data_IF_150744962083
#
_entry.id   IF_150744962083
#
_cell.length_a   1.000
_cell.length_b   1.000
_cell.length_c   1.000
_cell.angle_alpha   90.00
_cell.angle_beta   90.00
_cell.angle_gamma   90.00
#
_symmetry.space_group_name_H-M   'P 1'
#
loop_
_entity.id
_entity.type
_entity.pdbx_description
1 polymer ?
#
# COMPACT_ATOMS: atom_id res chain seq x y z
N UNK A 1 43.26 -55.41 0.52
CA UNK A 1 43.12 -53.56 0.71
C UNK A 1 42.15 -53.13 -0.71
N UNK A 2 42.83 -53.85 -2.25
CA UNK A 2 41.81 -53.78 -3.03
C UNK A 2 40.32 -53.83 -2.77
N UNK A 3 39.82 -54.84 -1.78
CA UNK A 3 38.63 -55.14 -1.74
C UNK A 3 37.56 -53.93 -1.00
N UNK A 4 38.60 -53.66 0.23
CA UNK A 4 37.52 -52.64 0.84
C UNK A 4 37.40 -51.05 0.44
N UNK A 5 38.27 -50.57 -0.64
CA UNK A 5 37.80 -49.58 -1.44
C UNK A 5 36.69 -49.59 -2.18
N UNK A 6 36.19 -50.58 -2.72
CA UNK A 6 35.66 -51.28 -3.57
C UNK A 6 34.22 -50.91 -2.99
N UNK A 7 33.59 -51.40 -1.66
CA UNK A 7 33.09 -51.49 -0.66
C UNK A 7 32.72 -50.31 -0.20
N UNK A 8 33.58 -49.55 0.41
CA UNK A 8 33.65 -47.93 0.48
C UNK A 8 33.34 -47.07 -0.95
N UNK A 9 33.56 -47.36 -1.92
CA UNK A 9 32.80 -46.92 -3.02
C UNK A 9 31.16 -47.00 -3.58
N UNK A 10 31.07 -48.38 -3.61
CA UNK A 10 29.30 -49.01 -3.25
C UNK A 10 28.94 -48.23 -2.61
N UNK A 11 28.86 -48.25 -1.09
CA UNK A 11 28.26 -47.49 -0.30
C UNK A 11 28.37 -45.88 -0.29
N UNK A 12 29.32 -45.23 -0.70
CA UNK A 12 29.47 -43.90 -1.15
C UNK A 12 28.59 -43.98 -1.81
N UNK A 13 28.26 -44.04 -3.66
CA UNK A 13 27.66 -44.11 -4.16
C UNK A 13 26.13 -44.56 -4.65
N UNK A 14 25.61 -45.66 -3.29
CA UNK A 14 24.22 -45.76 -2.83
C UNK A 14 23.91 -44.64 -1.73
N UNK A 15 24.79 -44.16 -0.85
CA UNK A 15 24.67 -43.27 -0.39
C UNK A 15 24.09 -41.55 -1.02
N UNK A 16 24.80 -41.59 -2.03
CA UNK A 16 24.81 -40.12 -2.60
C UNK A 16 23.98 -40.59 -3.99
N UNK A 17 22.82 -41.79 -4.30
CA UNK A 17 22.65 -42.08 -5.51
C UNK A 17 20.82 -41.85 -4.58
N UNK A 18 20.58 -42.64 -3.22
CA UNK A 18 20.41 -42.44 -2.26
C UNK A 18 19.62 -40.60 -1.83
N UNK A 19 20.58 -40.49 -1.60
CA UNK A 19 20.65 -38.71 -1.51
C UNK A 19 20.00 -37.68 -2.72
N UNK A 20 19.95 -38.37 -3.84
CA UNK A 20 19.79 -38.07 -5.40
C UNK A 20 18.51 -38.15 -5.33
N UNK A 21 17.87 -39.58 -4.95
CA UNK A 21 16.44 -39.48 -5.10
C UNK A 21 15.70 -39.32 -4.01
N UNK A 22 15.78 -38.85 -3.08
CA UNK A 22 15.30 -38.37 -1.96
C UNK A 22 15.43 -36.42 -1.99
N UNK A 23 16.44 -36.25 -2.75
CA UNK A 23 15.93 -34.55 -2.90
C UNK A 23 14.76 -34.48 -4.10
N UNK A 24 14.60 -35.51 -5.07
CA UNK A 24 13.20 -35.12 -5.84
C UNK A 24 12.01 -34.94 -5.00
N UNK A 25 12.13 -35.30 -4.14
CA UNK A 25 11.01 -35.68 -2.92
C UNK A 25 10.90 -34.71 -2.20
N UNK A 26 11.40 -33.59 -1.91
CA UNK A 26 11.43 -32.42 -0.65
C UNK A 26 10.90 -31.52 -1.75
N UNK A 27 10.51 -31.44 -3.12
CA UNK A 27 9.75 -30.58 -3.83
C UNK A 27 8.20 -30.49 -3.91
N UNK A 28 7.31 -31.27 -3.32
CA UNK A 28 5.99 -31.26 -3.05
C UNK A 28 5.90 -31.28 -1.78
N UNK A 29 5.78 -30.33 -0.56
CA UNK A 29 5.20 -30.44 0.60
C UNK A 29 3.84 -30.18 0.89
N UNK A 30 2.79 -30.42 1.34
CA UNK A 30 1.46 -29.93 1.49
C UNK A 30 1.65 -29.09 2.36
N UNK A 31 2.34 -29.13 3.96
CA UNK A 31 2.87 -29.06 4.84
C UNK A 31 3.17 -27.57 5.01
N UNK A 32 3.20 -26.80 4.26
CA UNK A 32 3.50 -25.23 3.94
C UNK A 32 2.92 -24.54 5.20
N UNK A 33 1.59 -24.51 5.05
CA UNK A 33 1.25 -23.41 5.97
C UNK A 33 0.92 -23.96 7.25
N UNK A 34 0.82 -24.95 7.87
CA UNK A 34 1.16 -25.56 8.97
C UNK A 34 2.76 -24.92 9.84
N UNK A 35 3.38 -25.56 9.01
CA UNK A 35 5.09 -24.54 9.13
C UNK A 35 5.29 -23.42 9.46
N UNK A 36 4.61 -22.78 8.71
CA UNK A 36 4.63 -21.48 8.08
C UNK A 36 3.96 -20.81 9.51
N UNK A 37 2.64 -20.79 9.85
CA UNK A 37 1.90 -20.33 11.16
C UNK A 37 2.92 -20.48 12.31
N UNK A 38 3.58 -21.39 12.84
CA UNK A 38 4.74 -21.97 13.46
C UNK A 38 5.65 -20.73 13.14
N UNK A 39 6.44 -21.20 12.75
CA UNK A 39 7.65 -19.81 11.91
C UNK A 39 6.77 -18.31 12.21
N UNK A 40 6.23 -18.39 11.41
CA UNK A 40 5.19 -17.01 12.31
C UNK A 40 4.85 -16.89 13.43
N UNK A 41 4.73 -17.47 14.25
CA UNK A 41 4.46 -17.08 15.47
C UNK A 41 6.09 -17.15 16.70
N UNK A 42 7.00 -17.64 16.28
CA UNK A 42 8.13 -17.82 16.65
C UNK A 42 8.44 -16.28 16.15
N UNK A 43 8.89 -16.33 14.92
CA UNK A 43 8.95 -14.60 14.50
C UNK A 43 8.40 -13.51 14.78
N UNK A 44 6.90 -13.63 15.09
CA UNK A 44 6.38 -12.61 15.84
C UNK A 44 7.19 -11.81 17.21
N UNK A 45 7.02 -13.42 18.09
CA UNK A 45 7.57 -13.03 20.06
C UNK A 45 8.81 -12.54 19.79
N UNK A 46 9.52 -13.06 18.57
CA UNK A 46 11.53 -12.07 18.54
C UNK A 46 10.83 -10.35 17.97
N UNK A 47 10.19 -10.55 17.28
CA UNK A 47 9.79 -9.23 16.01
C UNK A 47 9.53 -8.34 17.54
N UNK A 48 8.69 -8.65 18.15
CA UNK A 48 7.79 -7.52 19.47
C UNK A 48 8.34 -7.52 20.57
N UNK A 49 10.02 -8.12 20.66
CA UNK A 49 10.39 -7.55 21.52
C UNK A 49 11.83 -6.41 21.59
N UNK A 50 11.55 -6.24 19.72
CA UNK A 50 12.69 -5.46 19.56
C UNK A 50 11.47 -4.03 18.95
N UNK A 51 10.07 -4.55 18.89
CA UNK A 51 9.62 -2.94 18.43
C UNK A 51 8.78 -2.89 19.49
N UNK A 52 8.79 -0.84 19.40
CA UNK A 52 7.54 -0.74 20.66
C UNK A 52 6.26 -0.67 19.98
N UNK A 53 5.31 -1.66 20.20
CA UNK A 53 4.20 -1.71 19.96
C UNK A 53 2.94 0.13 20.42
N UNK A 54 2.66 0.10 19.91
CA UNK A 54 1.26 1.21 20.51
C UNK A 54 0.10 0.67 20.97
N UNK A 55 -0.38 0.82 21.91
CA UNK A 55 -1.62 0.59 22.46
C UNK A 55 -2.76 1.73 21.99
N UNK A 56 -3.32 2.12 21.23
CA UNK A 56 -3.92 2.84 20.19
C UNK A 56 -5.28 2.04 20.28
N UNK A 57 -6.32 2.06 21.03
CA UNK A 57 -7.72 1.03 20.44
C UNK A 57 -8.06 1.54 19.39
N UNK A 58 -8.62 2.90 19.15
CA UNK A 58 -9.16 3.51 18.23
C UNK A 58 -8.90 3.18 16.89
N UNK A 59 -7.02 3.37 16.90
CA UNK A 59 -5.96 2.94 15.65
C UNK A 59 -6.40 1.76 15.05
N UNK A 60 -6.42 1.20 16.02
CA UNK A 60 -6.07 -0.94 16.30
C UNK A 60 -7.71 -1.37 15.74
N UNK A 61 -8.51 -1.01 16.21
CA UNK A 61 -9.80 -1.43 15.61
C UNK A 61 -10.17 -0.57 14.28
N UNK A 62 -9.64 0.41 13.92
CA UNK A 62 -9.92 1.02 12.47
C UNK A 62 -8.97 -0.08 11.33
N UNK A 63 -7.52 -0.32 12.26
CA UNK A 63 -6.89 -1.24 10.92
C UNK A 63 -7.73 -2.35 11.24
N UNK A 64 -7.87 -3.10 12.26
CA UNK A 64 -8.40 -4.59 12.25
C UNK A 64 -9.85 -4.78 11.51
N UNK A 65 -10.90 -3.52 11.76
CA UNK A 65 -11.95 -3.81 10.43
C UNK A 65 -11.46 -3.63 9.27
N UNK A 66 -10.51 -3.15 9.03
CA UNK A 66 -10.46 -2.93 7.67
C UNK A 66 -9.47 -3.98 7.41
N UNK A 67 -8.64 -4.84 7.73
CA UNK A 67 -7.82 -5.70 7.78
C UNK A 67 -8.58 -7.12 7.04
N UNK A 68 -9.69 -6.92 8.50
CA UNK A 68 -10.41 -8.24 8.89
C UNK A 68 -11.28 -8.36 7.42
N UNK A 69 -11.92 -7.49 6.60
CA UNK A 69 -12.47 -7.13 5.63
C UNK A 69 -11.96 -8.30 4.53
N UNK A 70 -10.50 -7.24 4.24
CA UNK A 70 -9.69 -7.73 3.23
C UNK A 70 -9.23 -9.46 3.32
N UNK A 71 -8.98 -9.42 4.48
CA UNK A 71 -8.29 -10.93 4.55
C UNK A 71 -9.31 -11.95 4.78
N UNK A 72 -10.31 -11.68 5.31
CA UNK A 72 -11.45 -12.67 4.79
C UNK A 72 -11.69 -13.37 3.29
N UNK A 73 -11.65 -11.72 2.27
CA UNK A 73 -11.16 -12.20 1.01
C UNK A 73 -10.45 -13.19 0.63
N UNK A 74 -9.25 -12.91 0.93
CA UNK A 74 -7.91 -13.59 0.98
C UNK A 74 -7.83 -15.11 1.22
N UNK A 75 -8.77 -15.53 2.99
CA UNK A 75 -9.12 -16.52 3.12
C UNK A 75 -9.92 -17.51 2.00
N UNK A 76 -10.81 -16.40 1.75
CA UNK A 76 -11.85 -17.79 0.52
C UNK A 76 -11.63 -17.24 -0.74
N UNK A 77 -10.67 -16.85 -1.51
CA UNK A 77 -10.93 -16.30 -2.80
C UNK A 77 -9.05 -16.67 -3.32
N UNK A 78 -9.13 -17.50 -4.38
CA UNK A 78 -7.97 -17.90 -4.84
C UNK A 78 -7.57 -16.91 -6.19
N UNK A 79 -6.13 -16.12 -5.82
CA UNK A 79 -5.84 -15.78 -6.64
C UNK A 79 -4.70 -15.83 -7.09
N UNK A 80 -4.55 -16.02 -8.78
CA UNK A 80 -3.26 -16.52 -9.52
C UNK A 80 -2.18 -15.70 -8.81
N UNK A 81 -1.26 -15.99 -8.45
CA UNK A 81 0.23 -15.97 -8.15
C UNK A 81 0.92 -15.84 -9.26
N UNK A 82 1.88 -14.73 -9.43
CA UNK A 82 2.73 -15.06 -10.37
C UNK A 82 4.01 -15.24 -9.72
N UNK A 83 4.36 -14.58 -8.15
CA UNK A 83 5.53 -15.48 -7.45
C UNK A 83 5.27 -15.46 -6.34
N UNK A 84 5.92 -16.82 -5.77
CA UNK A 84 5.06 -17.52 -4.46
C UNK A 84 4.05 -18.58 -5.01
N UNK A 85 2.96 -19.05 -4.21
CA UNK A 85 2.26 -19.81 -4.19
C UNK A 85 0.38 -19.52 -4.47
N UNK A 86 0.03 -19.51 -4.96
CA UNK A 86 -1.32 -19.35 -5.23
C UNK A 86 -2.58 -19.79 -4.38
N UNK A 87 -2.30 -21.34 -3.86
CA UNK A 87 -3.44 -22.21 -3.22
C UNK A 87 -3.49 -21.55 -1.93
N UNK A 88 -4.55 -21.28 -1.50
CA UNK A 88 -5.36 -20.86 -0.30
C UNK A 88 -4.96 -21.36 0.93
N UNK A 89 -3.98 -20.91 1.53
CA UNK A 89 -3.83 -21.21 2.92
C UNK A 89 -4.52 -20.09 4.07
N UNK A 90 -5.40 -20.73 4.93
CA UNK A 90 -6.08 -19.77 6.13
C UNK A 90 -5.09 -19.73 7.23
N UNK A 91 -4.84 -18.13 7.13
CA UNK A 91 -4.24 -17.70 8.51
C UNK A 91 -5.46 -16.73 9.09
N UNK A 92 -4.66 -16.71 10.66
CA UNK A 92 -5.73 -16.21 11.39
C UNK A 92 -4.77 -14.94 11.48
N UNK A 93 -5.02 -13.30 10.52
CA UNK A 93 -4.26 -12.48 10.71
C UNK A 93 -4.53 -11.68 11.90
N UNK A 94 -3.09 -11.23 12.05
CA UNK A 94 -2.94 -11.09 12.97
C UNK A 94 -2.36 -9.06 13.00
N UNK A 95 -3.29 -7.64 13.19
CA UNK A 95 -2.83 -6.75 12.78
C UNK A 95 -2.17 -5.72 14.37
N UNK A 96 -1.40 -5.21 14.02
CA UNK A 96 -0.48 -4.28 15.30
C UNK A 96 -0.15 -3.33 14.89
N UNK A 97 -0.07 -2.24 15.72
CA UNK A 97 0.59 -0.99 15.46
C UNK A 97 1.89 -0.53 16.32
N UNK A 98 3.13 -0.17 15.60
CA UNK A 98 4.73 -0.05 16.06
C UNK A 98 3.98 1.26 15.72
N UNK A 99 4.59 2.08 17.26
CA UNK A 99 5.31 3.15 17.63
C UNK A 99 6.37 3.95 17.05
N UNK A 100 6.31 4.07 15.79
CA UNK A 100 7.16 4.87 14.87
C UNK A 100 6.64 5.45 13.58
N UNK A 101 7.41 6.57 13.37
CA UNK A 101 6.54 7.78 12.84
C UNK A 101 7.47 7.33 11.11
N UNK A 102 8.18 6.35 10.90
CA UNK A 102 8.14 6.09 9.62
C UNK A 102 7.03 5.55 9.36
N UNK A 103 7.31 5.98 7.30
CA UNK A 103 6.02 5.65 6.84
C UNK A 103 6.54 3.80 6.13
N UNK A 104 6.29 3.15 6.92
CA UNK A 104 6.23 1.47 6.71
C UNK A 104 4.65 0.35 7.23
N UNK A 105 5.03 -0.39 6.34
CA UNK A 105 4.09 -1.44 6.91
C UNK A 105 5.01 -2.90 6.10
N UNK A 106 4.67 -4.00 7.17
CA UNK A 106 4.96 -5.42 6.50
C UNK A 106 4.29 -6.44 7.61
N UNK A 107 4.67 -7.50 6.43
CA UNK A 107 3.92 -8.82 7.09
C UNK A 107 5.02 -9.78 7.22
N UNK A 108 4.85 -10.59 7.53
CA UNK A 108 5.82 -12.09 8.63
C UNK A 108 5.05 -13.25 7.97
N UNK A 109 5.83 -14.35 8.00
CA UNK A 109 4.91 -15.60 7.60
C UNK A 109 4.02 -15.85 8.55
N UNK A 110 2.47 -16.38 8.33
CA UNK A 110 1.69 -16.73 9.61
C UNK A 110 0.70 -15.43 9.16
N UNK A 111 0.42 -14.81 8.54
CA UNK A 111 -0.67 -13.43 8.30
C UNK A 111 -0.54 -12.67 9.87
N UNK A 112 1.21 -12.26 10.23
CA UNK A 112 0.91 -11.21 11.11
C UNK A 112 1.58 -10.05 10.42
N UNK A 113 0.95 -9.11 10.45
CA UNK A 113 0.75 -7.48 9.54
C UNK A 113 0.90 -6.35 10.96
N UNK A 114 2.26 -5.61 10.52
CA UNK A 114 2.68 -4.65 11.28
C UNK A 114 2.26 -3.30 10.80
N UNK A 115 2.36 -2.47 11.19
CA UNK A 115 1.88 -1.17 10.69
C UNK A 115 2.32 0.15 11.61
N UNK A 116 3.55 1.05 11.11
CA UNK A 116 3.86 2.49 11.47
C UNK A 116 3.00 3.07 11.47
N UNK A 117 2.53 3.83 12.87
CA UNK A 117 1.96 5.07 13.13
C UNK A 117 1.82 6.18 11.84
N UNK A 118 3.20 6.06 11.27
CA UNK A 118 3.67 7.11 10.48
C UNK A 118 2.90 6.87 9.00
N UNK A 119 2.62 5.77 8.85
CA UNK A 119 2.35 5.14 7.86
C UNK A 119 0.39 5.40 7.87
N UNK A 120 0.04 5.34 9.10
CA UNK A 120 -1.70 5.48 8.85
C UNK A 120 -1.54 7.28 9.23
N UNK A 121 -0.98 7.62 9.85
CA UNK A 121 -1.26 9.46 9.14
C UNK A 121 -0.73 9.75 8.46
N UNK A 122 0.22 9.21 7.17
CA UNK A 122 0.00 9.47 6.11
C UNK A 122 -0.75 8.98 4.99
N UNK A 123 -1.53 8.04 5.06
CA UNK A 123 -2.58 7.33 4.55
C UNK A 123 -4.42 8.71 4.95
N UNK A 124 -4.95 9.15 3.58
CA UNK A 124 -5.62 10.65 3.90
C UNK A 124 -6.85 9.86 3.94
N UNK A 125 -7.03 8.47 3.88
CA UNK A 125 -8.49 7.80 3.83
C UNK A 125 -8.42 6.44 3.99
N UNK A 126 -9.47 6.00 4.30
CA UNK A 126 -9.59 4.15 4.56
C UNK A 126 -9.08 3.86 3.41
N UNK A 127 -9.63 3.81 2.34
CA UNK A 127 -9.12 3.62 0.84
C UNK A 127 -7.58 3.25 0.93
N UNK A 128 -7.10 4.48 0.47
CA UNK A 128 -5.57 3.80 1.11
C UNK A 128 -4.89 3.31 1.73
N UNK A 129 -5.65 3.32 2.98
CA UNK A 129 -4.99 2.29 4.03
C UNK A 129 -5.44 0.96 3.78
N UNK A 130 -6.58 0.53 3.44
CA UNK A 130 -6.84 -0.86 2.86
C UNK A 130 -6.41 -0.95 1.93
N UNK A 131 -5.87 -0.44 0.90
CA UNK A 131 -4.91 -0.85 -0.28
C UNK A 131 -2.85 -1.16 0.18
N UNK A 132 -2.50 -0.59 1.42
CA UNK A 132 -1.54 -0.78 2.01
C UNK A 132 -1.72 -1.93 2.99
N UNK A 133 -2.81 -2.42 3.21
CA UNK A 133 -3.23 -3.61 4.07
C UNK A 133 -3.58 -4.77 3.16
N UNK A 134 -4.10 -4.43 2.19
CA UNK A 134 -4.37 -5.31 0.91
C UNK A 134 -3.06 -6.18 0.55
N UNK A 135 -1.83 -4.70 0.18
CA UNK A 135 -0.80 -5.37 -0.54
C UNK A 135 -0.15 -6.59 0.97
N UNK A 136 -0.25 -6.17 2.00
CA UNK A 136 0.61 -6.86 3.13
C UNK A 136 0.10 -8.25 3.24
N UNK A 137 -0.96 -8.35 2.80
CA UNK A 137 -2.04 -9.34 2.89
C UNK A 137 -1.75 -10.10 1.79
N UNK A 138 -1.27 -9.65 0.60
CA UNK A 138 -1.07 -10.35 -0.45
C UNK A 138 0.46 -10.72 -0.42
N UNK A 139 1.15 -10.02 0.00
CA UNK A 139 2.21 -10.99 0.57
C UNK A 139 2.12 -12.19 1.47
N UNK A 140 1.64 -11.79 2.45
CA UNK A 140 1.25 -12.88 3.44
C UNK A 140 0.35 -14.66 2.69
N UNK A 141 -0.31 -14.03 1.98
CA UNK A 141 -1.19 -15.29 1.26
C UNK A 141 -0.89 -15.82 0.73
N UNK A 142 0.49 -14.87 -0.78
CA UNK A 142 0.92 -15.65 -1.86
C UNK A 142 2.16 -16.60 -1.10
N UNK A 143 2.63 -16.28 0.39
CA UNK A 143 3.54 -16.91 1.21
C UNK A 143 5.12 -16.26 0.36
N UNK A 144 5.24 -15.00 0.18
CA UNK A 144 6.32 -14.25 -0.50
C UNK A 144 7.58 -14.14 0.44
N UNK A 145 7.58 -14.05 1.91
CA UNK A 145 8.28 -14.19 2.67
C UNK A 145 9.39 -15.66 2.45
N UNK A 146 7.98 -16.54 2.60
CA UNK A 146 9.32 -18.33 3.13
C UNK A 146 9.46 -18.78 1.62
N UNK A 147 8.82 -18.59 0.43
CA UNK A 147 9.65 -18.34 -0.71
C UNK A 147 10.83 -17.78 -1.15
N UNK A 148 11.07 -16.34 -1.01
CA UNK A 148 12.04 -15.68 -0.53
C UNK A 148 13.21 -16.44 0.27
N UNK A 149 13.09 -16.53 1.47
CA UNK A 149 14.00 -17.17 2.55
C UNK A 149 14.43 -18.39 1.32
N UNK A 150 13.30 -19.69 0.74
CA UNK A 150 13.88 -20.79 0.43
C UNK A 150 14.90 -20.10 -1.09
N UNK A 151 14.93 -19.19 -2.00
CA UNK A 151 15.32 -19.27 -3.12
C UNK A 151 16.73 -18.42 -2.62
N UNK A 152 16.77 -17.86 -1.32
CA UNK A 152 18.32 -17.80 -1.01
C UNK A 152 19.06 -18.58 0.12
N UNK A 153 18.36 -19.83 0.71
CA UNK A 153 18.70 -20.84 1.21
C UNK A 153 19.19 -22.08 0.41
N UNK A 154 18.81 -21.98 -1.51
CA UNK A 154 19.40 -22.67 -1.93
C UNK A 154 20.60 -22.21 -2.56
N UNK A 155 20.61 -20.25 -2.53
CA UNK A 155 22.26 -20.24 -3.56
C UNK A 155 23.16 -20.41 -2.20
N UNK A 156 23.16 -19.99 -0.61
CA UNK A 156 23.77 -19.89 0.11
C UNK A 156 24.06 -21.43 1.12
N UNK A 157 25.48 -22.28 0.43
CA UNK A 157 25.26 -23.62 0.72
C UNK A 157 25.62 -24.00 2.30
N UNK A 158 25.77 -22.93 3.24
CA UNK A 158 25.91 -22.77 4.67
C UNK A 158 24.68 -22.70 5.28
N UNK A 159 23.47 -21.96 4.88
CA UNK A 159 21.91 -22.56 5.81
C UNK A 159 21.63 -23.84 5.38
N UNK A 160 21.88 -24.63 4.27
CA UNK A 160 21.63 -25.64 4.11
C UNK A 160 21.96 -26.33 5.06
N UNK A 161 23.09 -26.24 5.99
CA UNK A 161 24.19 -27.00 6.64
C UNK A 161 23.38 -26.96 8.33
N UNK A 162 22.91 -25.59 8.72
CA UNK A 162 22.34 -25.87 9.86
C UNK A 162 20.81 -26.08 9.77
N UNK A 163 20.12 -26.13 8.01
CA UNK A 163 18.93 -27.01 7.92
C UNK A 163 18.89 -28.18 8.39
N UNK A 164 20.18 -29.14 7.88
CA UNK A 164 21.24 -30.23 8.15
C UNK A 164 21.05 -30.51 9.29
N UNK A 165 21.94 -29.43 10.46
CA UNK A 165 21.76 -29.89 11.73
C UNK A 165 20.43 -29.76 12.73
N UNK A 166 19.90 -28.79 12.33
CA UNK A 166 18.12 -28.70 13.02
C UNK A 166 17.32 -30.06 12.32
N UNK A 167 17.78 -30.57 11.39
CA UNK A 167 16.97 -32.22 10.91
C UNK A 167 17.63 -32.78 11.97
N UNK A 168 18.83 -33.39 12.48
CA UNK A 168 19.89 -34.13 13.25
C UNK A 168 20.04 -33.90 14.73
N UNK A 169 19.52 -32.78 15.48
CA UNK A 169 19.96 -32.93 16.81
C UNK A 169 18.64 -32.23 17.40
N UNK A 170 17.97 -33.46 18.07
CA UNK A 170 16.88 -33.34 19.01
C UNK A 170 17.16 -32.86 20.27
N UNK A 171 16.79 -31.17 20.23
CA UNK A 171 16.83 -30.44 22.07
C UNK A 171 18.44 -29.17 21.83
N UNK A 172 18.01 -28.02 22.04
CA UNK A 172 18.92 -26.70 21.73
C UNK A 172 19.04 -26.07 20.84
N UNK A 173 18.73 -26.77 19.53
CA UNK A 173 18.90 -25.87 17.94
C UNK A 173 17.68 -25.51 17.61
N UNK A 174 16.39 -26.04 17.81
CA UNK A 174 15.19 -24.99 17.58
C UNK A 174 15.22 -23.66 17.92
N UNK A 175 15.29 -23.92 19.55
CA UNK A 175 15.49 -21.98 19.51
C UNK A 175 16.85 -21.01 18.91
N UNK A 176 17.56 -21.55 18.45
CA UNK A 176 19.02 -20.44 18.00
C UNK A 176 18.02 -20.50 16.69
N UNK A 177 17.79 -21.28 16.12
CA UNK A 177 17.12 -21.66 14.62
C UNK A 177 15.79 -20.76 13.88
N UNK A 178 14.67 -20.75 15.24
CA UNK A 178 13.90 -19.70 15.30
C UNK A 178 14.22 -18.18 15.64
N UNK A 179 15.18 -18.16 16.27
CA UNK A 179 15.56 -16.79 16.91
C UNK A 179 16.32 -16.11 15.45
N UNK A 180 17.20 -17.06 15.02
CA UNK A 180 17.46 -16.49 13.47
C UNK A 180 16.56 -16.25 12.45
N UNK A 181 15.48 -17.34 12.36
CA UNK A 181 15.35 -16.88 11.15
C UNK A 181 13.61 -16.03 11.50
N UNK A 182 13.11 -15.47 12.52
CA UNK A 182 13.00 -14.78 13.19
C UNK A 182 13.65 -13.48 12.94
N UNK A 183 14.73 -13.09 12.95
CA UNK A 183 15.07 -11.90 12.94
C UNK A 183 15.92 -11.39 11.43
N UNK A 184 15.98 -12.47 10.88
CA UNK A 184 15.86 -12.48 9.34
C UNK A 184 15.05 -12.00 8.60
N UNK A 185 13.80 -12.74 9.41
CA UNK A 185 12.01 -12.38 8.64
C UNK A 185 11.88 -10.88 8.68
N UNK A 186 12.37 -10.69 10.13
CA UNK A 186 12.25 -8.60 10.62
C UNK A 186 13.17 -8.01 9.50
N UNK A 187 14.24 -8.28 9.11
CA UNK A 187 14.86 -7.90 8.47
C UNK A 187 14.51 -7.51 7.16
N UNK A 188 14.48 -8.94 6.49
CA UNK A 188 13.82 -8.75 5.45
C UNK A 188 12.13 -8.04 4.78
N UNK A 189 11.32 -8.15 6.05
CA UNK A 189 10.39 -7.39 5.98
C UNK A 189 10.28 -5.53 6.28
N UNK A 190 10.59 -5.58 7.31
CA UNK A 190 10.82 -4.49 7.73
C UNK A 190 11.84 -3.58 7.00
N UNK A 191 12.75 -4.36 6.00
CA UNK A 191 13.47 -3.02 5.11
C UNK A 191 12.73 -3.11 3.78
N UNK A 192 11.56 -4.13 3.41
CA UNK A 192 10.57 -4.15 1.82
C UNK A 192 11.47 -4.69 1.07
N UNK A 193 12.43 -5.63 1.27
CA UNK A 193 13.21 -6.27 0.45
C UNK A 193 12.90 -7.09 -0.71
N UNK A 194 11.71 -7.28 -0.35
CA UNK A 194 10.69 -8.29 -1.75
C UNK A 194 11.66 -7.67 -3.25
N UNK A 195 11.22 -8.95 -4.03
CA UNK A 195 11.66 -9.04 -5.78
C UNK A 195 11.00 -8.27 -6.65
N UNK A 196 11.21 -7.52 -7.46
CA UNK A 196 10.37 -6.74 -8.17
C UNK A 196 8.70 -7.76 -9.00
N UNK A 197 9.16 -8.97 -8.73
CA UNK A 197 8.25 -9.90 -9.15
C UNK A 197 7.33 -10.05 -7.84
N UNK A 198 7.71 -10.37 -6.81
CA UNK A 198 6.80 -10.02 -5.15
C UNK A 198 6.36 -9.14 -5.37
N UNK A 199 6.20 -7.65 -5.91
CA UNK A 199 5.91 -6.43 -5.18
C UNK A 199 4.69 -6.03 -6.55
N UNK A 200 4.97 -6.52 -7.31
CA UNK A 200 3.93 -6.63 -8.82
C UNK A 200 3.05 -7.93 -8.52
N UNK A 201 2.96 -9.23 -7.83
CA UNK A 201 2.28 -9.90 -7.54
C UNK A 201 1.36 -9.48 -6.15
N UNK A 202 1.80 -8.79 -5.79
CA UNK A 202 1.25 -7.99 -4.92
C UNK A 202 0.15 -7.03 -4.90
N UNK A 203 1.16 -6.00 -5.49
CA UNK A 203 0.14 -4.67 -6.31
C UNK A 203 -1.17 -5.76 -6.74
N UNK A 204 -0.95 -6.41 -8.01
CA UNK A 204 -2.12 -6.89 -8.36
C UNK A 204 -3.32 -7.66 -7.81
N UNK A 205 -3.00 -8.46 -6.88
CA UNK A 205 -3.57 -9.30 -6.14
C UNK A 205 -3.80 -8.37 -5.15
N UNK A 206 -3.39 -6.96 -4.27
CA UNK A 206 -4.25 -6.50 -3.47
C UNK A 206 -5.18 -5.74 -4.48
N UNK A 207 -5.24 -4.97 -5.36
CA UNK A 207 -6.47 -4.46 -6.45
C UNK A 207 -7.54 -5.54 -6.21
N UNK A 208 -6.98 -6.69 -6.87
CA UNK A 208 -8.26 -7.91 -6.51
C UNK A 208 -8.89 -8.07 -5.04
N UNK A 209 -8.32 -8.18 -3.94
CA UNK A 209 -8.81 -7.92 -2.47
C UNK A 209 -8.94 -6.92 -1.79
N UNK A 210 -9.29 -5.25 -2.56
CA UNK A 210 -9.70 -4.42 -2.58
C UNK A 210 -11.54 -3.92 -3.26
N UNK A 211 -11.28 -4.66 -4.50
CA UNK A 211 -12.74 -4.73 -5.29
C UNK A 211 -13.47 -5.61 -4.61
N UNK A 212 -13.31 -6.66 -3.57
CA UNK A 212 -13.63 -8.02 -3.56
C UNK A 212 -14.25 -7.58 -2.05
N UNK A 213 -13.60 -6.57 -1.46
CA UNK A 213 -13.80 -6.28 -0.16
C UNK A 213 -14.51 -4.82 -0.20
N UNK A 214 -15.07 -4.34 -1.19
CA UNK A 214 -15.74 -3.11 -1.38
C UNK A 214 -14.77 -1.97 -1.14
N UNK A 215 -13.65 -2.00 -0.95
CA UNK A 215 -13.00 -0.74 -0.99
C UNK A 215 -12.59 0.00 -2.60
N UNK A 216 -12.27 1.56 -2.22
CA UNK A 216 -11.47 1.75 -3.95
C UNK A 216 -10.61 1.64 -4.35
N UNK A 217 -10.64 0.92 -5.21
CA UNK A 217 -8.79 0.46 -6.01
C UNK A 217 -8.05 1.78 -5.98
N UNK A 218 -8.66 2.80 -6.80
CA UNK A 218 -7.97 4.18 -6.71
C UNK A 218 -7.16 4.65 -5.71
N UNK A 219 -7.49 4.22 -4.26
CA UNK A 219 -6.92 4.34 -3.43
C UNK A 219 -5.21 3.99 -3.11
N UNK A 220 -5.19 2.41 -3.80
CA UNK A 220 -3.64 1.84 -4.57
C UNK A 220 -3.30 2.92 -4.67
N UNK A 221 -3.41 3.41 -5.94
CA UNK A 221 -2.66 4.34 -7.13
C UNK A 221 -2.37 5.17 -6.54
N UNK A 222 -3.72 6.33 -5.86
CA UNK A 222 -3.10 7.30 -5.15
C UNK A 222 -2.27 7.49 -4.14
N UNK A 223 -2.12 6.36 -3.27
CA UNK A 223 -1.02 6.27 -2.18
C UNK A 223 0.23 5.95 -2.57
N UNK A 224 0.26 5.05 -4.17
CA UNK A 224 1.18 5.01 -4.66
C UNK A 224 2.09 6.70 -5.40
N UNK A 225 1.30 7.16 -6.05
CA UNK A 225 1.88 8.58 -6.36
C UNK A 225 2.28 9.30 -5.57
N UNK A 226 1.70 9.34 -3.63
CA UNK A 226 1.67 10.60 -3.08
C UNK A 226 3.17 10.01 -2.84
N UNK A 227 3.59 8.68 -2.34
CA UNK A 227 4.95 8.00 -1.77
C UNK A 227 5.62 8.41 -2.88
N UNK A 228 5.51 8.15 -3.87
CA UNK A 228 6.71 8.73 -5.05
C UNK A 228 6.93 10.31 -5.46
N UNK A 229 5.87 11.12 -4.32
CA UNK A 229 6.87 12.58 -4.33
C UNK A 229 7.51 12.83 -3.15
N UNK A 230 7.52 12.16 -2.05
CA UNK A 230 8.40 12.10 -0.92
C UNK A 230 9.94 12.45 -1.56
N UNK A 231 10.39 13.00 -0.92
CA UNK A 231 12.09 13.71 -1.08
C UNK A 231 13.06 13.24 -0.32
N UNK A 232 12.58 13.38 0.81
CA UNK A 232 13.21 13.57 2.40
C UNK A 232 12.65 11.91 3.08
N UNK A 233 12.73 11.04 2.24
CA UNK A 233 13.03 9.71 2.92
C UNK A 233 14.81 9.11 2.12
N UNK A 234 15.43 9.90 3.25
CA UNK A 234 17.10 10.18 3.02
C UNK A 234 17.27 8.39 2.74
N UNK A 235 18.28 8.39 1.96
CA UNK A 235 18.76 7.28 0.83
C UNK A 235 19.62 6.58 2.64
N UNK A 236 19.49 5.87 3.68
CA UNK A 236 19.92 4.94 3.90
C UNK A 236 19.46 3.61 3.23
N UNK A 237 20.31 3.12 2.80
CA UNK A 237 20.49 2.12 1.42
C UNK A 237 19.57 0.84 2.50
N UNK A 238 18.08 0.84 2.39
CA UNK A 238 17.94 -0.33 3.01
C UNK A 238 15.92 0.10 2.10
N UNK A 239 15.99 1.26 1.69
CA UNK A 239 15.10 1.63 0.54
C UNK A 239 15.55 2.12 -0.41
N UNK A 240 16.50 1.48 -1.03
CA UNK A 240 16.88 1.73 -2.58
C UNK A 240 15.36 1.93 -3.53
N UNK A 241 14.86 2.64 -3.71
CA UNK A 241 14.28 2.90 -5.38
C UNK A 241 13.02 3.81 -4.77
N UNK A 242 13.40 5.26 -4.87
CA UNK A 242 12.16 5.91 -4.86
C UNK A 242 11.51 5.76 -6.57
N UNK A 243 12.18 5.32 -7.61
CA UNK A 243 11.96 5.03 -8.98
C UNK A 243 10.38 3.67 -8.46
N UNK A 244 10.21 2.64 -7.69
CA UNK A 244 9.70 1.79 -7.92
C UNK A 244 8.14 1.95 -7.28
N UNK A 245 7.88 3.37 -6.78
CA UNK A 245 6.65 3.48 -6.67
C UNK A 245 5.77 4.54 -7.42
N UNK A 246 6.84 4.88 -8.01
CA UNK A 246 6.01 5.40 -9.57
C UNK A 246 5.82 4.60 -10.24
N UNK A 247 6.98 3.68 -10.93
CA UNK A 247 6.84 2.21 -11.40
C UNK A 247 5.44 1.56 -11.32
N UNK A 248 5.69 1.08 -9.97
CA UNK A 248 4.00 0.67 -9.88
C UNK A 248 3.30 1.46 -9.57
N UNK A 249 2.58 2.41 -9.34
CA UNK A 249 1.74 3.42 -9.83
C UNK A 249 1.44 3.85 -11.41
N UNK A 250 2.13 3.34 -12.03
CA UNK A 250 1.75 3.49 -13.75
C UNK A 250 1.38 1.97 -14.00
N UNK A 251 1.84 1.28 -13.17
CA UNK A 251 1.37 -0.65 -13.73
C UNK A 251 0.10 -0.27 -13.14
N UNK A 252 -0.26 -0.05 -12.17
CA UNK A 252 -1.17 -0.19 -11.26
C UNK A 252 -2.44 0.95 -11.96
N UNK A 253 -2.38 2.37 -12.80
CA UNK A 253 -2.90 2.96 -13.47
C UNK A 253 -3.87 2.36 -14.68
N UNK A 254 -2.48 1.03 -15.05
CA UNK A 254 -2.77 0.90 -16.57
C UNK A 254 -3.70 0.02 -16.30
N UNK A 255 -3.58 -1.01 -15.18
CA UNK A 255 -4.79 -2.06 -14.66
C UNK A 255 -5.98 -1.67 -14.47
N UNK A 256 -5.90 -0.45 -14.02
CA UNK A 256 -7.43 -0.01 -13.29
C UNK A 256 -8.03 0.61 -14.54
N UNK A 257 -7.30 1.24 -15.66
CA UNK A 257 -7.83 1.87 -16.83
C UNK A 257 -8.15 0.27 -17.90
N UNK A 258 -7.22 -0.81 -17.85
CA UNK A 258 -7.40 -2.26 -18.40
C UNK A 258 -9.05 -2.60 -17.97
N UNK A 259 -9.13 -2.62 -16.63
CA UNK A 259 -10.55 -3.56 -16.46
C UNK A 259 -11.49 -2.29 -15.89
N UNK A 260 -11.35 -1.21 -16.80
CA UNK A 260 -12.86 -0.48 -17.27
C UNK A 260 -12.72 0.87 -15.42
N UNK A 261 -12.32 0.52 -14.36
CA UNK A 261 -12.06 1.42 -13.74
C UNK A 261 -11.75 2.91 -13.69
N UNK A 262 -12.63 3.50 -13.57
CA UNK A 262 -12.87 5.12 -13.47
C UNK A 262 -11.85 5.78 -12.10
N UNK A 263 -10.96 6.83 -13.05
CA UNK A 263 -10.04 6.87 -11.79
C UNK A 263 -10.29 8.32 -11.15
N UNK A 264 -11.37 7.89 -9.81
CA UNK A 264 -11.65 9.63 -9.46
C UNK A 264 -10.52 9.30 -8.02
N UNK A 265 -9.63 10.35 -8.06
CA UNK A 265 -8.88 10.44 -6.96
C UNK A 265 -9.38 11.72 -5.78
N UNK A 266 -10.29 12.25 -6.34
CA UNK A 266 -10.96 12.76 -5.30
C UNK A 266 -11.85 12.22 -4.41
N UNK A 267 -12.55 11.01 -4.59
CA UNK A 267 -13.10 10.14 -3.87
C UNK A 267 -11.98 9.37 -2.76
N UNK A 268 -10.81 9.56 -3.02
CA UNK A 268 -10.10 8.30 -2.35
C UNK A 268 -9.11 9.38 -1.40
N UNK A 269 -8.32 10.56 -1.80
CA UNK A 269 -7.48 11.61 -1.27
C UNK A 269 -7.92 12.81 -0.48
N UNK A 270 -8.04 13.27 0.43
CA UNK A 270 -8.24 14.60 0.50
C UNK A 270 -7.47 15.68 -0.04
N UNK A 271 -6.02 15.16 -0.25
CA UNK A 271 -4.76 15.97 -1.32
C UNK A 271 -5.51 16.28 -2.64
N UNK A 272 -6.25 15.06 -3.24
CA UNK A 272 -6.76 15.76 -4.62
C UNK A 272 -8.45 15.85 -4.30
N UNK A 273 -8.53 16.39 -3.10
CA UNK A 273 -10.28 16.39 -2.68
C UNK A 273 -10.41 18.22 -3.00
N UNK A 274 -11.38 19.06 -3.66
CA UNK A 274 -11.72 20.23 -3.02
C UNK A 274 -12.97 19.84 -1.94
N UNK A 275 -13.05 20.00 -0.83
CA UNK A 275 -13.58 20.33 0.49
C UNK A 275 -13.70 21.75 1.02
N UNK A 276 -15.32 22.01 1.54
CA UNK A 276 -15.78 23.07 2.17
C UNK A 276 -15.93 22.91 3.50
N UNK A 277 -14.99 23.87 3.91
CA UNK A 277 -15.01 24.25 5.35
C UNK A 277 -15.61 25.63 5.68
N UNK A 278 -16.92 25.37 6.83
CA UNK A 278 -17.33 26.69 7.05
C UNK A 278 -16.42 27.20 8.34
N UNK A 279 -16.14 29.02 8.34
CA UNK A 279 -15.38 29.76 9.19
C UNK A 279 -16.46 30.43 9.43
N UNK A 280 -16.55 31.13 10.89
CA UNK A 280 -17.58 31.90 11.74
C UNK A 280 -16.36 32.90 11.52
N UNK A 281 -17.48 34.08 11.01
CA UNK A 281 -16.62 35.48 11.45
C UNK A 281 -17.74 36.31 12.02
N UNK A 282 -16.84 37.38 12.92
CA UNK A 282 -17.41 38.01 13.96
C UNK A 282 -19.50 38.19 13.91
N UNK A 283 -19.80 38.27 12.39
CA UNK A 283 -21.32 38.58 12.00
C UNK A 283 -21.77 37.87 11.41
N UNK A 284 -20.92 37.35 10.82
CA UNK A 284 -21.41 36.23 9.11
C UNK A 284 -20.52 34.65 8.94
N UNK A 285 -21.31 34.08 8.37
CA UNK A 285 -20.15 32.32 8.13
C UNK A 285 -19.88 32.74 6.63
N UNK A 286 -18.15 32.15 6.65
CA UNK A 286 -18.06 32.72 5.47
C UNK A 286 -17.58 30.99 4.87
N UNK A 287 -17.48 30.30 3.63
CA UNK A 287 -17.29 28.77 3.53
C UNK A 287 -16.45 28.61 2.41
N UNK A 288 -14.93 28.45 2.95
CA UNK A 288 -13.87 28.22 2.18
C UNK A 288 -13.93 26.93 1.42
N UNK A 289 -13.69 26.91 0.32
CA UNK A 289 -13.09 25.76 -0.60
C UNK A 289 -11.67 25.32 -0.02
N UNK A 290 -11.21 24.63 -0.21
CA UNK A 290 -9.89 23.79 0.21
C UNK A 290 -9.52 22.94 -1.09
N UNK A 291 -8.58 22.61 -1.53
CA UNK A 291 -7.75 21.95 -2.24
C UNK A 291 -6.58 21.39 -2.09
N UNK A 292 -5.84 20.47 -1.24
CA UNK A 292 -4.64 20.25 -0.92
C UNK A 292 -4.70 20.56 0.26
N UNK A 293 -5.60 21.05 0.94
CA UNK A 293 -5.29 21.81 2.31
C UNK A 293 -5.42 23.40 1.73
N UNK A 294 -5.35 23.88 1.00
CA UNK A 294 -5.23 25.39 0.59
C UNK A 294 -6.37 25.79 -0.02
N UNK A 295 -6.82 27.06 0.76
CA UNK A 295 -7.90 28.17 0.47
C UNK A 295 -8.35 28.22 -1.13
N UNK A 296 -8.86 27.66 -2.29
CA UNK A 296 -8.69 28.08 -3.30
C UNK A 296 -10.07 29.21 -3.47
N UNK A 297 -10.60 29.09 -3.05
CA UNK A 297 -11.79 29.88 -3.62
C UNK A 297 -12.97 30.64 -1.75
N UNK A 298 -13.71 31.04 -1.57
CA UNK A 298 -14.39 31.84 -1.02
C UNK A 298 -15.92 31.81 -1.07
N UNK A 299 -16.75 31.65 -0.69
CA UNK A 299 -18.29 32.22 -1.03
C UNK A 299 -19.24 32.12 0.39
N UNK A 300 -19.98 33.07 0.24
CA UNK A 300 -20.82 33.54 1.21
C UNK A 300 -21.72 32.33 1.40
N UNK A 301 -22.40 31.79 0.24
CA UNK A 301 -23.21 30.74 0.35
C UNK A 301 -22.67 29.05 0.49
N UNK A 302 -23.17 28.50 1.42
CA UNK A 302 -22.96 26.85 1.21
C UNK A 302 -23.02 26.36 0.23
N UNK A 303 -24.07 26.74 -0.53
CA UNK A 303 -24.64 25.91 -1.74
C UNK A 303 -23.45 26.03 -2.87
N UNK A 304 -22.95 27.33 -3.11
CA UNK A 304 -22.06 27.92 -4.37
C UNK A 304 -20.72 27.41 -3.59
N UNK A 305 -20.52 26.84 -1.80
CA UNK A 305 -19.17 26.74 -2.30
C UNK A 305 -19.28 24.95 -2.47
N UNK A 306 -20.36 24.40 -1.93
CA UNK A 306 -20.52 22.76 -2.12
C UNK A 306 -20.32 22.69 -4.06
N UNK A 307 -21.22 23.07 -4.75
CA UNK A 307 -21.37 23.08 -6.07
C UNK A 307 -19.65 23.43 -6.77
N UNK A 308 -19.37 24.40 -6.44
CA UNK A 308 -18.04 24.73 -6.63
C UNK A 308 -16.94 23.88 -6.62
N UNK A 309 -17.17 23.14 -5.30
CA UNK A 309 -16.27 21.79 -4.82
C UNK A 309 -16.33 20.98 -5.68
N UNK A 310 -17.35 20.35 -5.62
CA UNK A 310 -17.78 19.05 -6.91
C UNK A 310 -16.89 19.79 -8.55
N UNK A 311 -17.72 21.04 -8.39
CA UNK A 311 -16.96 21.27 -10.28
C UNK A 311 -15.69 20.70 -10.27
N UNK A 312 -14.58 21.73 -9.43
CA UNK A 312 -13.07 21.24 -9.08
C UNK A 312 -12.85 19.62 -9.10
N UNK A 313 -13.54 19.23 -8.33
CA UNK A 313 -13.66 17.15 -8.17
C UNK A 313 -13.44 17.01 -9.56
N UNK A 314 -14.93 16.78 -10.63
CA UNK A 314 -14.99 16.25 -11.77
C UNK A 314 -13.64 17.06 -12.63
N UNK A 315 -13.68 18.15 -12.64
CA UNK A 315 -12.53 18.44 -13.32
C UNK A 315 -11.31 17.82 -13.44
N UNK A 316 -10.46 17.29 -11.75
CA UNK A 316 -9.69 16.65 -11.33
C UNK A 316 -9.48 15.33 -11.72
N UNK A 317 -10.67 14.77 -11.76
CA UNK A 317 -10.92 13.32 -12.29
C UNK A 317 -10.92 13.32 -13.46
N UNK A 318 -11.25 13.73 -14.59
CA UNK A 318 -11.98 13.84 -15.86
C UNK A 318 -10.38 14.55 -16.38
N UNK A 319 -9.46 14.71 -16.04
CA UNK A 319 -8.67 15.50 -16.66
C UNK A 319 -8.99 17.22 -18.24
N UNK A 320 -9.58 17.17 -17.59
CA UNK A 320 -9.84 18.53 -18.29
C UNK A 320 -9.36 19.02 -18.91
N UNK A 321 -9.17 19.97 -20.25
CA UNK A 321 -8.24 20.54 -20.14
C UNK A 321 -8.50 22.30 -19.89
N UNK A 322 -7.60 22.83 -20.07
CA UNK A 322 -7.74 24.00 -19.43
C UNK A 322 -8.35 25.39 -20.07
N UNK A 323 -7.66 24.84 -21.70
CA UNK A 323 -8.79 25.74 -22.23
C UNK A 323 -10.13 26.19 -22.81
N UNK A 324 -11.05 24.55 -21.55
CA UNK A 324 -12.37 24.62 -21.43
C UNK A 324 -12.69 25.74 -20.50
N UNK A 325 -12.29 26.49 -19.81
CA UNK A 325 -12.73 27.55 -18.86
C UNK A 325 -12.64 28.86 -19.67
N UNK A 326 -14.20 29.54 -19.85
CA UNK A 326 -14.53 31.03 -19.73
C UNK A 326 -14.73 31.64 -18.21
N UNK A 327 -14.57 32.68 -18.90
CA UNK A 327 -14.51 33.90 -17.76
C UNK A 327 -16.33 34.70 -18.20
N UNK A 328 -16.96 34.70 -18.03
CA UNK A 328 -18.41 35.50 -18.31
C UNK A 328 -19.28 36.26 -17.02
N UNK A 329 -18.39 37.79 -16.82
CA UNK A 329 -18.96 38.50 -16.21
C UNK A 329 -18.59 38.12 -14.30
N UNK A 330 -19.75 37.75 -13.90
CA UNK A 330 -19.40 37.01 -12.44
C UNK A 330 -19.22 35.92 -12.17
N UNK A 331 -19.56 34.85 -13.46
CA UNK A 331 -19.52 33.82 -13.32
C UNK A 331 -17.99 32.96 -14.24
N UNK A 332 -17.58 32.07 -13.52
CA UNK A 332 -16.98 31.05 -14.31
C UNK A 332 -17.31 30.11 -14.72
N UNK A 333 -17.12 29.41 -16.45
CA UNK A 333 -18.03 27.99 -16.69
C UNK A 333 -17.00 27.06 -17.14
N UNK A 334 -16.71 26.05 -17.53
CA UNK A 334 -16.12 24.82 -18.44
C UNK A 334 -16.99 23.97 -19.09
N UNK A 335 -16.93 23.91 -20.37
CA UNK A 335 -17.73 22.67 -20.94
C UNK A 335 -19.29 23.02 -20.62
N UNK A 336 -19.77 23.94 -20.43
CA UNK A 336 -21.06 24.38 -20.30
C UNK A 336 -22.04 24.25 -18.79
N UNK A 337 -20.85 23.92 -17.90
CA UNK A 337 -20.82 23.64 -16.68
C UNK A 337 -20.71 25.01 -15.28
N UNK A 338 -21.62 26.02 -14.84
CA UNK A 338 -21.48 26.67 -14.36
C UNK A 338 -20.70 26.25 -12.93
N UNK A 339 -18.83 26.62 -12.98
CA UNK A 339 -18.10 26.44 -12.24
C UNK A 339 -18.68 27.39 -10.88
N UNK A 340 -18.23 28.50 -10.92
CA UNK A 340 -18.26 29.70 -9.84
C UNK A 340 -19.77 30.48 -9.95
N UNK A 341 -20.99 30.82 -9.27
CA UNK A 341 -21.74 32.55 -9.80
C UNK A 341 -21.26 33.27 -9.05
N UNK A 342 -20.61 34.13 -8.99
CA UNK A 342 -20.65 35.61 -7.39
C UNK A 342 -22.04 36.39 -7.72
N UNK A 343 -23.01 36.38 -6.45
CA UNK A 343 -23.90 37.29 -6.18
C UNK A 343 -23.40 38.44 -5.18
N UNK A 344 -24.35 39.64 -5.26
CA UNK A 344 -24.12 40.44 -4.64
C UNK A 344 -23.93 40.46 -3.10
N UNK A 345 -24.53 39.23 -2.49
CA UNK A 345 -24.26 38.75 -1.52
C UNK A 345 -22.87 38.07 -1.35
N UNK A 346 -21.94 37.76 -1.89
CA UNK A 346 -20.51 37.92 -2.03
C UNK A 346 -19.95 39.22 -1.75
N UNK A 347 -20.40 40.19 -2.98
CA UNK A 347 -19.41 41.57 -2.86
C UNK A 347 -20.32 41.91 -1.62
N UNK A 348 -21.11 42.03 -1.21
CA UNK A 348 -21.54 42.56 0.43
C UNK A 348 -20.69 41.91 1.71
N UNK A 349 -20.10 40.71 1.70
CA UNK A 349 -18.94 40.01 2.56
C UNK A 349 -18.10 40.28 2.24
N UNK A 350 -17.32 40.35 1.24
CA UNK A 350 -15.78 40.41 0.76
C UNK A 350 -15.39 41.89 0.53
N UNK A 351 -16.69 42.67 -0.20
CA UNK A 351 -16.13 44.17 -0.22
C UNK A 351 -15.35 43.87 -1.45
N UNK A 352 -15.76 43.33 -2.83
CA UNK A 352 -14.83 42.73 -3.74
C UNK A 352 -16.33 42.88 -4.73
N UNK A 353 -15.94 43.76 -6.19
CA UNK A 353 -17.01 43.26 -7.24
C UNK A 353 -17.06 41.67 -7.86
N UNK A 354 -18.11 41.49 -8.15
CA UNK A 354 -18.62 39.83 -8.41
C UNK A 354 -17.45 39.81 -9.55
N UNK A 355 -17.56 40.33 -10.38
CA UNK A 355 -16.61 40.59 -11.68
C UNK A 355 -14.78 40.52 -11.12
N UNK A 356 -14.80 40.92 -10.31
CA UNK A 356 -13.59 40.61 -10.02
C UNK A 356 -13.22 39.28 -9.28
N UNK A 357 -14.19 38.64 -8.04
CA UNK A 357 -14.14 37.78 -7.32
C UNK A 357 -14.21 36.46 -8.66
N UNK A 358 -14.86 36.67 -9.63
CA UNK A 358 -14.89 35.75 -10.89
C UNK A 358 -13.56 35.53 -11.50
N UNK A 359 -13.21 36.74 -11.92
CA UNK A 359 -11.61 36.39 -12.74
C UNK A 359 -10.42 36.19 -11.72
N UNK A 360 -10.35 35.65 -10.58
CA UNK A 360 -9.60 35.60 -9.16
C UNK A 360 -10.12 34.39 -9.09
N UNK A 361 -11.02 33.87 -9.45
CA UNK A 361 -11.34 32.08 -9.00
C UNK A 361 -10.76 31.60 -10.33
N UNK A 362 -11.05 32.59 -11.77
CA UNK A 362 -10.93 31.96 -12.88
C UNK A 362 -9.20 31.61 -13.26
N UNK A 363 -8.54 32.67 -12.70
CA UNK A 363 -7.05 32.47 -12.81
C UNK A 363 -6.80 31.14 -11.60
N UNK A 364 -7.48 30.94 -10.53
CA UNK A 364 -6.89 29.98 -9.31
C UNK A 364 -7.00 29.03 -10.04
N UNK A 365 -8.60 28.45 -10.87
CA UNK A 365 -8.56 27.23 -11.18
C UNK A 365 -7.91 27.12 -12.38
N UNK A 366 -6.78 28.17 -13.17
CA UNK A 366 -6.35 27.52 -14.11
C UNK A 366 -5.15 27.24 -13.54
N UNK A 367 -4.37 28.17 -12.69
CA UNK A 367 -3.27 27.17 -12.23
C UNK A 367 -3.26 26.10 -11.45
N UNK A 368 -4.72 25.90 -10.96
CA UNK A 368 -4.41 24.00 -10.35
C UNK A 368 -4.59 23.21 -11.55
N UNK A 369 -5.19 23.34 -12.79
CA UNK A 369 -5.54 22.43 -13.51
C UNK A 369 -3.94 22.23 -14.45
N UNK A 370 -3.00 23.52 -14.67
CA UNK A 370 -1.99 23.36 -15.03
C UNK A 370 -0.76 22.56 -14.30
N UNK A 371 -0.98 22.83 -12.64
CA UNK A 371 -0.09 21.90 -11.80
C UNK A 371 -0.05 20.49 -11.99
N UNK A 372 -1.37 20.44 -12.07
CA UNK A 372 -1.94 19.02 -12.14
C UNK A 372 -1.64 18.13 -13.24
N UNK A 373 -1.40 19.23 -14.62
CA UNK A 373 -1.39 18.43 -15.79
C UNK A 373 0.24 18.15 -15.94
N UNK A 374 0.84 19.27 -15.27
CA UNK A 374 2.82 18.89 -15.00
C UNK A 374 2.71 17.67 -13.84
N UNK A 375 2.01 17.44 -13.01
CA UNK A 375 2.35 16.42 -12.11
C UNK A 375 1.95 14.67 -13.04
N UNK A 376 0.97 14.61 -13.84
CA UNK A 376 0.39 14.22 -14.73
C UNK A 376 1.76 13.93 -15.92
N UNK A 377 2.78 14.24 -16.26
CA UNK A 377 3.62 14.34 -17.23
C UNK A 377 4.95 13.65 -16.88
N UNK A 378 4.75 13.54 -15.37
CA UNK A 378 5.69 13.17 -14.70
C UNK A 378 5.39 11.48 -14.01
#
# INVERSE_FOLDING_TARGET
MLLSNRIYLAVFFAIVFTFLVSFGAVLADPSLGSSESKMGADAAREVERSLRLLDDENLLDRIRKIGEKISTVANNTEVTSTYGKSEITHFDYTFKIVDSDEINAFSIPGGYIYVNKGLISFCESDDELAAVLAHEIAHAAHHHMTYLLREQSKIDSQLALIALISLLGRTQAEDMSNILTGAQCYRISATSTFTDKAERDADMTALYYLIKAGYNPVGELTFLERLAERTDIIEWGIFEDHPKAAERARIVKSKLTEIGIPIKRSMVSTSCAATVKRVEQSSFSVFEVLFGGKTICKFASESSAKEFANAINEIMDEKISMYKIKLHGSTVECCGITFARFTNEDESVFGKPTEKLAAETYETIRRLIYAQMIRDLW
#
